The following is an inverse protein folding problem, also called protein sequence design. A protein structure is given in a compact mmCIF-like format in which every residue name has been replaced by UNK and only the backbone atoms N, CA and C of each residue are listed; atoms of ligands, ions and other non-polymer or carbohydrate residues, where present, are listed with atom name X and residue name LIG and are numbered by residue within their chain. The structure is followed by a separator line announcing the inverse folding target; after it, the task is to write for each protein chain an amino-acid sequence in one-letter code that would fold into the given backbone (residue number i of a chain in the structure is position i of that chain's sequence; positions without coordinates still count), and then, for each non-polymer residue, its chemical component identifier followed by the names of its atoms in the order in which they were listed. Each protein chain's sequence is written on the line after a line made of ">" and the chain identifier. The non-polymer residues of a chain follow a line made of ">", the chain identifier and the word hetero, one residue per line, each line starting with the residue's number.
data_IF_127282741222
#
_entry.id   IF_127282741222
#
_cell.length_a   1.000
_cell.length_b   1.000
_cell.length_c   1.000
_cell.angle_alpha   90.00
_cell.angle_beta   90.00
_cell.angle_gamma   90.00
#
_symmetry.space_group_name_H-M   'P 1'
#
loop_
_entity.id
_entity.type
_entity.pdbx_description
1 polymer ?
#
# COMPACT_ATOMS: atom_id res chain seq x y z
N UNK A 1 74.10 -54.83 7.69
CA UNK A 1 73.12 -54.21 8.65
C UNK A 1 73.22 -52.98 8.47
N UNK A 2 72.10 -52.70 8.12
CA UNK A 2 71.94 -51.06 7.43
C UNK A 2 70.54 -50.39 8.88
N UNK A 3 71.24 -49.58 9.46
CA UNK A 3 69.73 -48.83 10.67
C UNK A 3 69.05 -47.34 9.42
N UNK A 4 68.34 -47.72 9.41
CA UNK A 4 67.45 -46.68 8.54
C UNK A 4 67.26 -45.67 9.59
N UNK A 5 67.30 -44.39 9.57
CA UNK A 5 67.18 -42.92 10.19
C UNK A 5 65.87 -42.75 10.18
N UNK A 6 64.72 -42.88 11.14
CA UNK A 6 63.62 -42.20 10.95
C UNK A 6 63.43 -40.86 10.91
N UNK A 7 63.14 -40.15 10.06
CA UNK A 7 63.52 -38.32 10.27
C UNK A 7 61.94 -38.25 10.66
N UNK A 8 62.68 -37.54 11.95
CA UNK A 8 61.24 -36.57 13.03
C UNK A 8 60.19 -35.48 12.07
N UNK A 9 59.42 -36.03 12.31
CA UNK A 9 58.34 -34.58 11.35
C UNK A 9 57.92 -33.72 12.57
N UNK A 10 58.91 -32.47 11.84
CA UNK A 10 58.28 -31.13 13.55
C UNK A 10 56.82 -31.37 12.72
N UNK A 11 56.09 -30.63 14.29
CA UNK A 11 54.87 -29.85 14.03
C UNK A 11 54.57 -29.03 13.34
N UNK A 12 53.77 -28.56 12.31
CA UNK A 12 53.50 -27.21 11.73
C UNK A 12 53.17 -26.11 12.98
N UNK A 13 53.10 -24.49 12.84
CA UNK A 13 52.74 -23.83 13.71
C UNK A 13 51.15 -23.76 13.94
N UNK A 14 50.59 -23.62 15.04
CA UNK A 14 49.11 -23.57 14.95
C UNK A 14 48.99 -22.30 14.93
N UNK A 15 48.37 -22.03 13.78
CA UNK A 15 47.57 -20.82 14.08
C UNK A 15 46.54 -20.21 14.27
N UNK A 16 46.61 -19.74 15.88
CA UNK A 16 45.75 -19.62 16.69
C UNK A 16 45.29 -18.40 15.94
N UNK A 17 44.09 -18.42 15.18
CA UNK A 17 42.87 -17.41 14.87
C UNK A 17 42.90 -16.48 15.54
N UNK A 18 43.10 -15.34 16.18
CA UNK A 18 43.11 -14.93 17.05
C UNK A 18 41.54 -14.11 16.45
N UNK A 19 40.16 -14.84 17.90
CA UNK A 19 38.77 -13.95 17.31
C UNK A 19 38.86 -12.88 18.09
N UNK A 20 38.76 -12.14 17.59
CA UNK A 20 38.72 -10.86 18.21
C UNK A 20 36.80 -10.83 18.42
N UNK A 21 37.36 -10.66 20.12
CA UNK A 21 35.66 -10.59 20.83
C UNK A 21 35.74 -8.81 20.68
N UNK A 22 34.09 -8.98 20.32
CA UNK A 22 33.58 -7.46 20.72
C UNK A 22 33.59 -7.40 22.18
N UNK A 23 33.91 -5.59 22.15
CA UNK A 23 33.55 -5.35 23.66
C UNK A 23 31.93 -4.96 23.57
N UNK A 24 31.50 -4.89 24.85
CA UNK A 24 30.40 -4.31 25.01
C UNK A 24 29.91 -2.98 24.83
N UNK A 25 30.91 -1.56 24.74
CA UNK A 25 31.41 -0.39 24.28
C UNK A 25 31.25 -0.46 23.08
N UNK A 26 31.44 -1.45 22.18
CA UNK A 26 31.69 -1.10 20.82
C UNK A 26 30.36 -1.54 20.01
N UNK A 27 29.74 -2.51 20.57
CA UNK A 27 28.15 -3.08 20.51
C UNK A 27 27.37 -1.53 20.80
N UNK A 28 27.26 -0.89 22.54
CA UNK A 28 26.63 -0.01 22.45
C UNK A 28 27.09 1.34 21.68
N UNK A 29 27.62 1.40 21.17
CA UNK A 29 28.07 2.43 20.20
C UNK A 29 27.55 2.53 19.17
N UNK A 30 27.98 0.99 17.99
CA UNK A 30 27.04 0.81 17.37
C UNK A 30 25.60 1.06 16.92
N UNK A 31 25.12 0.51 18.22
CA UNK A 31 23.78 0.84 18.19
C UNK A 31 23.08 2.11 18.74
N UNK A 32 23.89 2.59 19.51
CA UNK A 32 23.78 4.31 19.29
C UNK A 32 23.76 4.97 17.93
N UNK A 33 24.14 4.85 17.44
CA UNK A 33 24.80 5.44 16.17
C UNK A 33 23.58 4.91 15.09
N UNK A 34 23.64 3.93 15.35
CA UNK A 34 22.34 3.32 14.04
C UNK A 34 21.00 3.81 14.25
N UNK A 35 20.66 4.32 15.59
CA UNK A 35 19.44 4.61 16.35
C UNK A 35 19.31 6.26 15.93
N UNK A 36 20.96 6.67 15.69
CA UNK A 36 20.64 8.33 15.21
C UNK A 36 20.11 8.37 14.22
N UNK A 37 20.78 7.83 12.86
CA UNK A 37 20.53 7.95 11.84
C UNK A 37 19.23 7.07 11.17
N UNK A 38 18.52 6.04 12.09
CA UNK A 38 17.36 5.67 12.30
C UNK A 38 16.11 7.20 12.48
N UNK A 39 16.75 7.74 13.07
CA UNK A 39 15.47 9.26 13.72
C UNK A 39 15.88 10.25 12.27
N UNK A 40 16.41 10.00 11.82
CA UNK A 40 16.64 11.36 10.58
C UNK A 40 16.27 10.49 9.16
N UNK A 41 16.18 9.28 9.04
CA UNK A 41 15.27 8.34 8.00
C UNK A 41 13.53 8.35 7.97
N UNK A 42 13.95 7.81 8.79
CA UNK A 42 11.89 7.11 9.13
C UNK A 42 11.35 8.13 8.92
N UNK A 43 11.26 9.35 9.27
CA UNK A 43 10.42 10.29 8.68
C UNK A 43 9.63 10.57 7.41
N UNK A 44 11.27 10.34 6.62
CA UNK A 44 11.23 11.10 5.06
C UNK A 44 10.49 9.57 4.56
N UNK A 45 10.76 8.26 5.24
CA UNK A 45 10.11 6.93 4.12
C UNK A 45 8.95 7.28 4.69
N UNK A 46 8.19 7.28 5.93
CA UNK A 46 6.65 7.85 6.06
C UNK A 46 6.15 8.50 5.52
N UNK A 47 6.60 9.30 5.29
CA UNK A 47 5.50 10.82 4.15
C UNK A 47 5.85 10.23 2.59
N UNK A 48 6.97 9.90 2.48
CA UNK A 48 6.93 8.95 0.97
C UNK A 48 5.74 8.57 0.60
N UNK A 49 5.40 6.83 1.58
CA UNK A 49 4.52 6.42 1.62
C UNK A 49 3.37 6.72 1.58
N UNK A 50 2.75 8.08 2.49
CA UNK A 50 1.34 8.40 2.33
C UNK A 50 0.80 8.88 1.04
N UNK A 51 2.41 9.52 0.21
CA UNK A 51 1.87 10.61 -0.62
C UNK A 51 1.74 9.34 -1.75
N UNK A 52 2.46 8.43 -2.45
CA UNK A 52 1.95 7.26 -2.70
C UNK A 52 0.65 6.70 -2.70
N UNK A 53 0.14 6.24 -1.64
CA UNK A 53 -1.38 6.04 -1.11
C UNK A 53 -1.93 6.86 -1.63
N UNK A 54 -2.25 7.98 -1.69
CA UNK A 54 -2.83 9.18 -1.75
C UNK A 54 -2.76 8.99 -4.12
N UNK A 55 -1.77 8.91 -4.46
CA UNK A 55 -1.33 8.84 -5.49
C UNK A 55 -2.29 7.61 -6.41
N UNK A 56 -2.26 6.22 -5.49
CA UNK A 56 -3.04 4.77 -5.85
C UNK A 56 -4.15 5.44 -5.64
N UNK A 57 -5.07 5.62 -4.51
CA UNK A 57 -6.10 6.42 -4.37
C UNK A 57 -7.61 6.86 -5.86
N UNK A 58 -6.49 8.04 -6.15
CA UNK A 58 -6.79 8.52 -6.72
C UNK A 58 -6.78 7.97 -8.51
N UNK A 59 -5.68 6.89 -8.41
CA UNK A 59 -6.16 6.16 -9.71
C UNK A 59 -6.76 5.45 -9.58
N UNK A 60 -6.87 4.60 -8.45
CA UNK A 60 -8.29 3.92 -8.89
C UNK A 60 -9.53 4.51 -8.53
N UNK A 61 -10.16 5.57 -7.92
CA UNK A 61 -11.10 6.55 -8.33
C UNK A 61 -11.24 6.58 -9.81
N UNK A 62 -10.03 6.59 -11.12
CA UNK A 62 -10.59 6.85 -12.34
C UNK A 62 -11.16 5.51 -12.86
N UNK A 63 -10.31 4.60 -12.25
CA UNK A 63 -10.96 2.96 -12.35
C UNK A 63 -12.55 3.07 -12.89
N UNK A 64 -12.73 3.38 -10.82
CA UNK A 64 -14.32 3.62 -10.75
C UNK A 64 -15.04 4.49 -11.41
N UNK A 65 -14.74 5.51 -12.18
CA UNK A 65 -15.18 6.82 -12.68
C UNK A 65 -15.48 5.73 -14.35
N UNK A 66 -14.47 5.39 -14.94
CA UNK A 66 -14.42 4.47 -16.19
C UNK A 66 -15.47 3.40 -15.59
N UNK A 67 -15.90 3.03 -15.13
CA UNK A 67 -16.33 1.93 -14.78
C UNK A 67 -18.20 2.20 -14.91
N UNK A 68 -18.62 3.38 -14.03
CA UNK A 68 -19.60 4.29 -13.60
C UNK A 68 -19.75 4.61 -15.30
N UNK A 69 -19.06 5.31 -16.19
CA UNK A 69 -19.28 5.81 -17.16
C UNK A 69 -20.03 4.80 -18.25
N UNK A 70 -18.76 3.35 -17.72
CA UNK A 70 -19.87 2.01 -18.91
C UNK A 70 -20.95 1.66 -18.49
N UNK A 71 -21.33 1.88 -16.69
CA UNK A 71 -22.45 1.22 -16.23
C UNK A 71 -23.24 2.26 -17.15
N UNK A 72 -23.62 4.02 -16.77
CA UNK A 72 -24.29 4.54 -17.49
C UNK A 72 -24.74 4.67 -19.44
N UNK A 73 -23.67 3.83 -20.21
CA UNK A 73 -23.63 3.81 -21.06
C UNK A 73 -24.69 2.75 -21.45
N UNK A 74 -24.64 1.53 -20.97
CA UNK A 74 -25.26 0.51 -20.90
C UNK A 74 -26.84 0.68 -20.22
N UNK A 75 -26.56 1.19 -19.17
CA UNK A 75 -28.10 1.19 -18.38
C UNK A 75 -29.09 2.90 -18.49
N UNK A 76 -27.88 3.91 -18.81
CA UNK A 76 -28.68 4.72 -19.50
C UNK A 76 -29.15 6.13 -18.24
N UNK A 77 -28.37 5.33 -17.04
CA UNK A 77 -28.46 6.37 -15.48
C UNK A 77 -27.38 5.89 -15.26
N UNK A 78 -26.81 7.08 -14.51
CA UNK A 78 -25.76 6.67 -12.85
C UNK A 78 -26.26 5.75 -11.67
N UNK A 79 -25.92 5.36 -11.04
CA UNK A 79 -26.44 4.33 -9.70
C UNK A 79 -27.00 5.40 -8.81
N UNK A 80 -28.17 4.73 -8.16
CA UNK A 80 -28.79 5.75 -7.19
C UNK A 80 -27.86 5.44 -5.71
N UNK A 81 -27.76 6.72 -4.72
CA UNK A 81 -27.04 6.72 -3.48
C UNK A 81 -27.89 5.19 -2.73
N UNK A 82 -28.51 4.65 -3.02
CA UNK A 82 -28.89 3.29 -2.49
C UNK A 82 -28.95 2.03 -2.75
N UNK A 83 -27.88 2.38 -4.34
CA UNK A 83 -27.67 1.68 -4.68
C UNK A 83 -26.30 1.06 -4.79
N UNK A 84 -25.59 2.38 -4.66
CA UNK A 84 -23.78 2.67 -4.52
C UNK A 84 -23.07 1.95 -5.83
N UNK A 85 -21.89 1.93 -5.49
CA UNK A 85 -20.96 0.92 -6.44
C UNK A 85 -21.35 -0.58 -6.48
N UNK A 86 -21.75 -0.84 -5.42
CA UNK A 86 -22.11 -2.54 -5.48
C UNK A 86 -22.49 -2.90 -7.00
N UNK A 87 -23.78 -1.77 -8.00
CA UNK A 87 -24.17 -1.91 -8.80
C UNK A 87 -23.04 -2.63 -10.38
N UNK A 88 -22.01 -2.21 -9.95
CA UNK A 88 -20.83 -2.45 -10.45
C UNK A 88 -20.06 -3.93 -10.85
N UNK A 89 -20.66 -4.56 -9.83
CA UNK A 89 -20.29 -6.02 -9.78
C UNK A 89 -21.23 -7.01 -9.71
N UNK A 90 -22.81 -6.36 -9.46
CA UNK A 90 -23.94 -7.34 -9.46
C UNK A 90 -25.02 -6.56 -10.30
N UNK A 91 -25.92 -7.27 -11.34
CA UNK A 91 -26.88 -6.33 -11.90
C UNK A 91 -27.86 -5.70 -10.82
N UNK A 92 -28.38 -4.87 -10.85
CA UNK A 92 -29.62 -4.10 -10.50
C UNK A 92 -30.82 -4.95 -10.83
N UNK A 93 -32.03 -5.08 -9.94
CA UNK A 93 -32.96 -6.07 -10.49
C UNK A 93 -33.54 -5.43 -11.93
N UNK A 94 -34.00 -3.99 -11.59
CA UNK A 94 -34.50 -3.25 -12.96
C UNK A 94 -34.00 -2.80 -13.86
N UNK A 95 -32.38 -3.22 -14.05
CA UNK A 95 -31.19 -2.96 -15.27
C UNK A 95 -30.85 -4.75 -15.64
N UNK A 96 -31.39 -5.63 -14.92
CA UNK A 96 -30.63 -6.77 -15.43
C UNK A 96 -31.01 -7.47 -17.30
N UNK A 97 -31.06 -6.78 -18.24
CA UNK A 97 -31.21 -6.79 -19.38
C UNK A 97 -30.66 -5.60 -20.18
N UNK A 98 -30.16 -4.95 -19.46
CA UNK A 98 -29.24 -3.37 -20.17
C UNK A 98 -27.89 -3.78 -19.53
N UNK A 99 -27.96 -4.76 -18.26
CA UNK A 99 -26.51 -4.69 -17.21
C UNK A 99 -25.30 -5.84 -18.33
N UNK A 100 -24.46 -5.00 -18.59
CA UNK A 100 -23.45 -5.89 -19.29
C UNK A 100 -21.71 -5.91 -18.13
N UNK A 101 -21.97 -6.44 -17.08
CA UNK A 101 -20.73 -6.43 -15.78
C UNK A 101 -20.68 -7.50 -16.00
N UNK A 102 -19.47 -7.78 -15.05
CA UNK A 102 -19.34 -6.87 -13.76
C UNK A 102 -18.15 -5.70 -14.62
N UNK A 103 -18.20 -4.95 -13.72
CA UNK A 103 -17.48 -3.66 -14.78
C UNK A 103 -16.30 -3.66 -14.31
N UNK A 104 -16.04 -4.10 -12.76
CA UNK A 104 -15.00 -4.12 -11.89
C UNK A 104 -14.58 -5.07 -11.03
N UNK A 105 -13.64 -5.28 -10.27
CA UNK A 105 -13.64 -6.75 -9.32
C UNK A 105 -13.59 -5.65 -7.78
N UNK A 106 -14.23 -6.68 -6.95
CA UNK A 106 -14.85 -6.05 -5.46
C UNK A 106 -14.02 -5.48 -4.49
N UNK A 107 -11.88 -5.75 -5.15
CA UNK A 107 -10.75 -5.39 -4.61
C UNK A 107 -10.52 -3.83 -4.91
N UNK A 108 -11.56 -3.41 -6.12
CA UNK A 108 -11.22 -2.26 -6.99
C UNK A 108 -11.70 -1.14 -6.15
N UNK A 109 -13.05 -1.28 -5.53
CA UNK A 109 -14.17 -0.92 -4.80
C UNK A 109 -13.15 -0.62 -3.24
N UNK A 110 -12.01 -0.97 -2.58
CA UNK A 110 -11.16 -0.39 -1.75
C UNK A 110 -10.47 0.31 -1.94
N UNK A 111 -9.78 1.24 -1.04
CA UNK A 111 -8.74 2.13 -0.90
C UNK A 111 -7.44 1.41 -0.83
N UNK A 112 -6.41 1.93 -1.07
CA UNK A 112 -5.49 1.46 -0.53
C UNK A 112 -5.18 1.52 1.26
N UNK A 113 -5.86 1.58 1.96
CA UNK A 113 -6.08 1.78 3.28
C UNK A 113 -6.96 0.51 3.90
N UNK A 114 -7.65 -0.05 2.51
CA UNK A 114 -8.72 -0.80 2.80
C UNK A 114 -9.96 -0.64 3.24
N UNK A 115 -10.18 1.06 3.11
CA UNK A 115 -11.64 1.72 3.48
C UNK A 115 -12.53 1.37 2.13
N UNK A 116 -13.72 1.17 2.20
CA UNK A 116 -14.62 1.03 0.51
C UNK A 116 -14.60 2.87 0.21
N UNK A 117 -14.73 3.24 -1.03
CA UNK A 117 -15.27 4.32 -1.21
C UNK A 117 -16.36 4.51 -1.08
N UNK A 118 -16.45 5.71 -0.82
CA UNK A 118 -18.01 6.71 -0.82
C UNK A 118 -18.21 7.14 -1.91
N UNK A 119 -19.59 6.93 -2.38
CA UNK A 119 -20.04 7.06 -3.80
C UNK A 119 -21.74 8.17 -3.53
N UNK A 120 -21.90 9.33 -3.74
CA UNK A 120 -22.85 10.45 -3.92
C UNK A 120 -23.19 10.81 -5.68
N UNK A 121 -24.42 10.38 -5.38
CA UNK A 121 -25.12 10.11 -6.79
C UNK A 121 -25.51 11.58 -7.40
N UNK A 122 -25.76 12.50 -6.12
CA UNK A 122 -25.85 14.18 -6.55
C UNK A 122 -24.80 14.78 -6.10
N UNK A 123 -23.64 14.92 -6.38
CA UNK A 123 -21.97 15.30 -5.99
C UNK A 123 -22.20 16.58 -5.18
N UNK A 124 -21.48 16.75 -3.77
CA UNK A 124 -21.50 17.81 -3.65
C UNK A 124 -20.47 18.99 -3.79
N UNK A 125 -19.18 18.06 -4.32
CA UNK A 125 -17.74 18.62 -4.22
C UNK A 125 -18.03 19.13 -6.49
N UNK A 126 -18.97 18.00 -7.04
CA UNK A 126 -18.67 17.79 -8.19
C UNK A 126 -20.39 18.17 -8.41
N UNK A 127 -20.86 19.34 -8.47
CA UNK A 127 -22.33 19.54 -8.61
C UNK A 127 -22.88 19.17 -9.95
N UNK A 128 -23.59 18.26 -10.39
CA UNK A 128 -24.03 17.88 -11.65
C UNK A 128 -23.38 16.44 -12.35
N UNK A 129 -22.56 15.89 -11.35
CA UNK A 129 -22.06 14.81 -11.23
C UNK A 129 -22.07 13.74 -9.82
N UNK A 130 -21.25 13.40 -9.58
CA UNK A 130 -21.14 12.36 -8.38
C UNK A 130 -20.17 12.48 -8.07
N UNK A 131 -19.66 12.20 -6.56
CA UNK A 131 -18.38 12.41 -5.79
C UNK A 131 -18.19 10.75 -6.16
N UNK A 132 -17.05 10.57 -5.89
CA UNK A 132 -16.38 9.58 -5.07
C UNK A 132 -15.18 9.65 -3.48
N UNK A 133 -15.65 9.84 -2.65
CA UNK A 133 -14.78 9.78 -2.08
C UNK A 133 -13.64 8.63 -0.95
N UNK A 134 -12.53 8.87 -0.90
CA UNK A 134 -12.03 8.00 0.40
C UNK A 134 -11.43 8.93 1.17
N UNK A 135 -11.95 8.49 2.22
CA UNK A 135 -11.63 9.05 3.69
C UNK A 135 -10.61 8.65 4.56
N UNK A 136 -8.96 8.04 3.28
CA UNK A 136 -8.35 8.15 4.12
C UNK A 136 -7.60 6.86 4.94
N UNK A 137 -6.57 7.06 5.74
CA UNK A 137 -5.99 6.59 6.24
C UNK A 137 -7.11 5.77 7.75
N UNK A 138 -8.02 6.77 8.16
CA UNK A 138 -8.48 6.50 9.37
C UNK A 138 -10.34 6.37 8.86
N UNK A 139 -10.16 6.25 8.15
CA UNK A 139 -12.00 5.78 7.30
C UNK A 139 -12.89 6.75 7.47
N UNK A 140 -12.61 7.81 8.41
CA UNK A 140 -13.42 8.83 8.64
C UNK A 140 -13.27 9.94 8.14
N UNK A 141 -14.84 11.21 8.13
CA UNK A 141 -14.69 12.39 7.39
C UNK A 141 -13.51 13.29 7.76
N UNK A 142 -13.05 13.89 6.82
CA UNK A 142 -12.01 15.05 7.15
C UNK A 142 -10.76 14.58 7.36
N UNK A 143 -9.87 15.32 8.02
CA UNK A 143 -8.11 14.40 8.78
C UNK A 143 -7.31 15.71 8.03
N UNK A 144 -5.64 14.87 8.28
CA UNK A 144 -4.80 16.00 7.74
C UNK A 144 -3.98 14.51 7.19
N UNK A 145 -2.83 15.41 6.12
CA UNK A 145 -1.87 14.56 5.73
C UNK A 145 -2.56 12.81 5.17
N UNK A 146 -2.12 11.51 5.78
CA UNK A 146 -2.73 10.02 5.61
C UNK A 146 -4.21 10.20 5.68
N UNK A 147 -4.64 10.89 6.79
CA UNK A 147 -6.33 10.72 7.04
C UNK A 147 -6.79 11.71 5.97
N UNK A 148 -6.62 12.75 4.99
CA UNK A 148 -7.23 14.17 4.47
C UNK A 148 -7.97 13.45 3.30
N UNK A 149 -9.20 13.67 3.41
CA UNK A 149 -10.38 13.17 2.16
C UNK A 149 -9.61 13.63 1.37
N UNK A 150 -9.78 12.27 0.00
CA UNK A 150 -9.56 12.41 -1.55
C UNK A 150 -10.78 12.52 -2.23
N UNK A 151 -11.29 13.25 -2.58
CA UNK A 151 -12.52 13.33 -4.05
C UNK A 151 -12.23 13.04 -5.18
N UNK A 152 -12.62 12.59 -6.14
CA UNK A 152 -12.35 12.72 -7.45
C UNK A 152 -12.91 14.23 -8.17
N UNK A 153 -12.05 14.38 -9.25
CA UNK A 153 -11.73 15.77 -10.03
C UNK A 153 -13.07 15.71 -10.94
#
# INVERSE_FOLDING_TARGET
>A
MKRTRRAGRSPAPDQTRLRRAFTLVELLVVILIISMLAAFVAPRMFRGLGKAKRDIARAKMAIIEDSLARFYIHCGRYPADSEGLEVLLVAPADLEEKWNGPYLKRSELLDPWENPYIYVAEGIYNPGSFDLISYGADGQEGGEGDNEDIVND
#
